data_IF_181717049147
#
_entry.id   IF_181717049147
#
_cell.length_a   1.000
_cell.length_b   1.000
_cell.length_c   1.000
_cell.angle_alpha   90.00
_cell.angle_beta   90.00
_cell.angle_gamma   90.00
#
_symmetry.space_group_name_H-M   'P 1'
#
loop_
_entity.id
_entity.type
_entity.pdbx_description
1 polymer ?
#
# COMPACT_ATOMS: atom_id res chain seq x y z
N UNK A 1 18.47 -21.57 -1.21
CA UNK A 1 17.54 -20.83 -0.42
C UNK A 1 16.19 -20.97 -1.45
N UNK A 2 15.16 -21.43 -1.58
CA UNK A 2 14.14 -21.29 -2.18
C UNK A 2 13.25 -19.55 -1.70
N UNK A 3 13.75 -18.68 -2.49
CA UNK A 3 12.90 -17.33 -2.73
C UNK A 3 11.63 -18.01 -3.06
N UNK A 4 10.90 -17.41 -1.84
CA UNK A 4 9.42 -17.51 -2.51
C UNK A 4 8.55 -16.39 -3.64
N UNK A 5 8.20 -16.86 -4.87
CA UNK A 5 7.95 -16.62 -5.53
C UNK A 5 7.02 -15.31 -5.28
N UNK A 6 6.25 -15.26 -4.63
CA UNK A 6 5.23 -14.74 -3.81
C UNK A 6 5.59 -13.64 -2.75
N UNK A 7 5.74 -12.12 -2.55
CA UNK A 7 6.44 -11.12 -1.61
C UNK A 7 6.73 -11.63 -0.41
N UNK A 8 7.28 -11.16 0.23
CA UNK A 8 7.58 -11.30 1.72
C UNK A 8 5.99 -10.65 2.42
N UNK A 9 5.13 -11.36 2.76
CA UNK A 9 3.88 -10.83 3.47
C UNK A 9 4.29 -9.92 4.60
N UNK A 10 5.90 -9.42 4.57
CA UNK A 10 5.89 -8.38 5.61
C UNK A 10 6.80 -6.97 4.45
N UNK A 11 6.90 -6.45 5.24
CA UNK A 11 7.50 -4.99 4.92
C UNK A 11 9.11 -5.21 4.60
N UNK A 12 10.02 -4.89 3.57
CA UNK A 12 11.18 -4.45 3.91
C UNK A 12 12.01 -4.44 4.83
N UNK A 13 12.85 -4.67 5.41
CA UNK A 13 13.51 -4.60 6.58
C UNK A 13 13.79 -3.45 7.05
N UNK A 14 14.29 -2.21 6.16
CA UNK A 14 14.27 -1.20 6.06
C UNK A 14 13.36 -0.39 6.28
N UNK A 15 12.30 -0.47 5.77
CA UNK A 15 11.02 0.24 6.10
C UNK A 15 10.44 -0.36 7.34
N UNK A 16 10.39 -1.52 7.67
CA UNK A 16 9.51 -1.65 9.28
C UNK A 16 9.69 -1.27 9.88
N UNK A 17 11.10 -0.75 9.80
CA UNK A 17 11.56 0.51 10.92
C UNK A 17 10.80 2.12 11.23
N UNK A 18 10.45 2.10 10.10
CA UNK A 18 10.32 3.67 9.99
C UNK A 18 9.24 3.89 9.14
N UNK A 19 8.07 3.11 8.48
CA UNK A 19 7.16 3.46 7.88
C UNK A 19 6.25 2.80 9.34
N UNK A 20 4.51 3.56 9.38
CA UNK A 20 3.96 3.27 10.12
C UNK A 20 2.51 3.66 9.29
N UNK A 21 2.54 3.89 7.97
CA UNK A 21 1.32 3.59 6.68
C UNK A 21 1.77 3.14 5.68
N UNK A 22 0.91 2.82 5.10
CA UNK A 22 1.17 2.02 4.09
C UNK A 22 -0.09 2.76 2.72
N UNK A 23 0.52 2.49 1.66
CA UNK A 23 -0.17 2.45 0.46
C UNK A 23 0.04 1.37 -0.40
N UNK A 24 -1.22 0.53 -0.44
CA UNK A 24 -1.68 -0.54 -1.36
C UNK A 24 -1.42 0.22 -2.49
N UNK A 25 -0.74 -0.54 -3.67
CA UNK A 25 -0.93 0.07 -5.44
C UNK A 25 -1.63 -0.93 -6.42
N UNK A 26 -2.08 -0.78 -6.74
CA UNK A 26 -2.46 -1.30 -8.39
C UNK A 26 -2.19 -0.54 -9.61
N UNK A 27 -1.74 -1.27 -10.57
CA UNK A 27 -0.94 -0.74 -12.09
C UNK A 27 -2.32 -0.31 -12.73
N UNK A 28 -2.65 -0.82 -13.77
CA UNK A 28 -3.61 -0.86 -14.38
C UNK A 28 -5.28 0.10 -14.15
N UNK A 29 -5.23 0.84 -14.61
CA UNK A 29 -6.49 1.91 -13.80
C UNK A 29 -5.52 2.80 -13.41
N UNK A 30 -4.39 3.01 -12.29
CA UNK A 30 -3.79 3.83 -11.69
C UNK A 30 -2.82 4.53 -11.95
N UNK A 31 -1.56 3.97 -12.68
CA UNK A 31 -0.26 4.50 -12.89
C UNK A 31 -0.81 4.35 -14.29
N UNK A 32 -1.46 4.01 -14.95
CA UNK A 32 -2.02 3.91 -16.51
C UNK A 32 -3.08 3.06 -16.97
N UNK A 33 -3.81 3.80 -18.14
CA UNK A 33 -4.76 3.37 -18.70
C UNK A 33 -4.49 1.54 -18.86
N UNK A 34 -5.63 0.98 -18.54
CA UNK A 34 -5.60 -0.78 -18.99
C UNK A 34 -4.50 -0.54 -20.50
N UNK A 35 -5.23 0.15 -21.21
CA UNK A 35 -4.82 0.34 -23.14
C UNK A 35 -3.33 0.35 -22.98
N UNK A 36 -2.54 0.70 -22.02
CA UNK A 36 -1.15 0.87 -21.94
C UNK A 36 -0.66 -0.12 -22.33
N UNK A 37 -0.90 -1.58 -21.81
CA UNK A 37 -0.48 -2.87 -22.15
C UNK A 37 -1.41 -3.21 -22.91
N UNK A 38 -1.95 -3.04 -23.56
CA UNK A 38 -2.55 -3.98 -24.41
C UNK A 38 -1.42 -4.83 -25.84
N UNK A 39 -2.40 -6.05 -25.83
CA UNK A 39 -1.65 -7.10 -26.92
C UNK A 39 -0.36 -7.90 -25.99
N UNK A 40 0.02 -7.21 -24.51
CA UNK A 40 1.55 -7.83 -23.86
C UNK A 40 0.61 -8.97 -23.77
N UNK A 41 2.03 -10.23 -24.05
CA UNK A 41 1.31 -11.76 -23.51
C UNK A 41 3.13 -11.90 -22.45
N UNK A 42 2.47 -11.64 -21.19
CA UNK A 42 3.55 -12.42 -20.07
C UNK A 42 3.66 -13.31 -20.19
N UNK A 43 4.86 -14.40 -19.55
CA UNK A 43 5.95 -13.32 -18.82
C UNK A 43 6.76 -12.46 -19.40
N UNK A 44 6.84 -11.50 -19.21
CA UNK A 44 7.83 -10.17 -19.86
C UNK A 44 9.02 -9.58 -18.57
N UNK A 45 10.07 -9.69 -18.94
CA UNK A 45 10.82 -8.97 -18.23
C UNK A 45 10.32 -7.12 -18.04
N UNK A 46 11.06 -6.24 -17.13
CA UNK A 46 10.82 -5.15 -16.96
C UNK A 46 11.65 -4.15 -18.04
N UNK A 47 12.21 -4.70 -18.88
CA UNK A 47 13.13 -3.96 -19.94
C UNK A 47 12.35 -3.85 -20.88
N UNK A 48 11.69 -5.87 -21.55
CA UNK A 48 10.48 -5.24 -22.51
C UNK A 48 9.40 -4.90 -22.03
N UNK A 49 8.50 -4.95 -21.14
CA UNK A 49 7.48 -3.97 -20.92
C UNK A 49 7.97 -2.61 -21.21
N UNK A 50 9.09 -1.90 -20.74
CA UNK A 50 9.56 -0.46 -21.28
C UNK A 50 9.57 -0.11 -22.37
N UNK A 51 10.17 -1.25 -23.11
CA UNK A 51 10.70 -1.38 -24.54
C UNK A 51 8.77 -0.95 -24.98
N UNK A 52 8.33 -2.34 -25.55
CA UNK A 52 7.31 -2.47 -26.10
C UNK A 52 5.88 -2.15 -25.36
N UNK A 53 6.08 -1.29 -24.14
CA UNK A 53 4.55 -0.29 -23.82
C UNK A 53 5.36 0.68 -22.83
N UNK A 54 5.77 1.69 -23.85
CA UNK A 54 6.20 2.80 -22.88
C UNK A 54 5.04 3.66 -22.40
N UNK A 55 3.66 3.45 -22.53
CA UNK A 55 3.07 4.37 -22.00
C UNK A 55 2.74 3.40 -20.54
N UNK A 56 3.00 2.57 -20.13
CA UNK A 56 3.06 1.76 -18.48
C UNK A 56 4.09 2.67 -17.54
N UNK A 57 3.65 3.00 -16.84
CA UNK A 57 3.57 3.83 -15.23
C UNK A 57 3.83 5.08 -15.58
N UNK A 58 2.89 6.10 -16.68
CA UNK A 58 3.17 7.24 -17.32
C UNK A 58 2.69 8.56 -16.00
N UNK A 59 2.44 7.73 -15.28
CA UNK A 59 1.86 8.56 -13.61
C UNK A 59 3.01 8.54 -12.80
N UNK A 60 3.62 7.47 -12.87
CA UNK A 60 4.60 6.92 -11.64
C UNK A 60 5.20 8.39 -11.13
N UNK A 61 5.30 9.39 -12.10
CA UNK A 61 5.89 10.43 -11.45
C UNK A 61 5.54 11.55 -10.43
N UNK A 62 3.77 11.25 -10.86
CA UNK A 62 2.70 12.05 -9.63
C UNK A 62 2.47 11.39 -8.63
N UNK A 63 2.50 10.12 -8.42
CA UNK A 63 2.68 9.62 -7.39
C UNK A 63 4.36 9.37 -6.43
N UNK A 64 5.16 9.64 -6.91
CA UNK A 64 6.49 10.38 -6.71
C UNK A 64 6.54 11.93 -6.26
N UNK A 65 6.27 12.63 -6.82
CA UNK A 65 5.54 13.78 -6.35
C UNK A 65 4.88 14.00 -4.92
N UNK A 66 3.84 13.24 -4.89
CA UNK A 66 2.98 13.13 -3.84
C UNK A 66 3.56 12.38 -2.67
N UNK A 67 4.62 11.49 -3.11
CA UNK A 67 5.20 11.04 -1.97
C UNK A 67 6.28 11.90 -1.00
N UNK A 68 6.58 12.51 -1.62
CA UNK A 68 8.33 13.55 -1.19
C UNK A 68 8.82 13.91 -0.20
N UNK A 69 7.48 14.25 0.49
CA UNK A 69 7.57 14.72 1.93
C UNK A 69 6.89 13.91 3.10
N UNK A 70 7.20 12.07 2.38
CA UNK A 70 6.18 11.28 3.90
C UNK A 70 7.44 9.86 3.79
N UNK A 71 8.36 10.45 4.37
CA UNK A 71 9.59 9.35 4.68
C UNK A 71 8.54 8.24 5.66
N UNK A 72 7.63 8.33 6.19
CA UNK A 72 7.43 7.58 7.11
C UNK A 72 6.04 6.45 5.88
N UNK A 73 5.72 6.65 4.75
CA UNK A 73 4.90 5.76 4.23
C UNK A 73 5.94 4.75 3.61
N UNK A 74 5.17 3.63 3.51
CA UNK A 74 5.26 1.96 2.26
C UNK A 74 4.41 2.07 1.36
N UNK A 75 5.07 2.04 -0.26
CA UNK A 75 4.15 1.42 -1.01
C UNK A 75 4.40 -0.38 -1.32
N UNK A 76 3.36 -1.20 -0.87
CA UNK A 76 3.06 -2.13 -1.24
C UNK A 76 2.08 -2.58 -2.00
N UNK A 77 2.91 -3.36 -3.22
CA UNK A 77 1.75 -3.48 -4.89
C UNK A 77 0.94 -4.74 -4.39
N UNK A 78 0.07 -4.39 -4.73
CA UNK A 78 -1.67 -5.75 -4.85
C UNK A 78 -1.70 -5.63 -5.95
N UNK A 79 -0.95 -5.12 -7.05
CA UNK A 79 -1.56 -5.80 -8.79
C UNK A 79 -1.37 -7.20 -9.04
N UNK A 80 -2.63 -7.77 -10.06
CA UNK A 80 -1.93 -8.64 -10.91
C UNK A 80 -0.63 -8.89 -11.52
N UNK A 81 -0.04 -8.24 -11.68
CA UNK A 81 1.95 -7.64 -12.19
C UNK A 81 2.54 -9.16 -11.70
N UNK A 82 2.21 -8.72 -10.76
CA UNK A 82 2.95 -10.13 -9.50
C UNK A 82 3.06 -11.08 -9.46
N UNK A 83 1.79 -11.81 -10.68
CA UNK A 83 1.89 -13.32 -10.69
C UNK A 83 3.21 -13.46 -11.45
N UNK A 84 3.44 -12.33 -12.13
CA UNK A 84 4.51 -12.55 -13.00
C UNK A 84 5.77 -12.05 -13.02
N UNK A 85 5.73 -11.31 -12.48
CA UNK A 85 6.94 -10.32 -11.50
C UNK A 85 7.55 -10.75 -9.70
N UNK A 86 8.36 -10.66 -9.90
CA UNK A 86 8.69 -10.70 -8.70
C UNK A 86 9.00 -9.20 -7.97
N UNK A 87 9.56 -9.34 -7.05
CA UNK A 87 9.74 -8.04 -6.30
C UNK A 87 10.70 -7.02 -6.49
N UNK A 88 11.99 -7.76 -6.82
CA UNK A 88 13.14 -7.36 -7.58
C UNK A 88 12.85 -6.43 -8.87
N UNK A 89 12.18 -7.67 -10.02
CA UNK A 89 11.23 -6.93 -10.87
C UNK A 89 11.05 -5.64 -11.07
N UNK A 90 9.12 -5.90 -10.40
CA UNK A 90 8.52 -4.75 -9.71
C UNK A 90 9.40 -3.75 -9.14
N UNK A 91 10.20 -3.38 -8.66
CA UNK A 91 11.27 -2.61 -7.85
C UNK A 91 11.88 -2.06 -9.02
N UNK A 92 12.59 -2.56 -10.29
CA UNK A 92 12.86 -1.81 -11.32
C UNK A 92 11.58 -1.19 -11.97
N UNK A 93 10.72 -1.62 -12.35
CA UNK A 93 9.63 -0.80 -12.75
C UNK A 93 9.07 0.63 -12.35
N UNK A 94 9.32 0.12 -10.58
CA UNK A 94 9.40 1.61 -9.90
C UNK A 94 10.20 1.74 -9.30
N UNK A 95 11.14 2.11 -9.89
CA UNK A 95 12.59 3.03 -9.80
C UNK A 95 12.67 4.05 -9.15
N UNK A 96 11.51 5.06 -9.81
CA UNK A 96 11.15 6.47 -9.49
C UNK A 96 10.82 6.56 -7.78
N UNK A 97 10.25 5.23 -7.41
CA UNK A 97 9.50 5.19 -6.19
C UNK A 97 10.16 4.38 -4.98
N UNK A 98 11.40 3.84 -5.62
CA UNK A 98 12.01 2.62 -4.82
C UNK A 98 12.21 3.01 -3.55
N UNK A 99 12.55 4.11 -3.41
CA UNK A 99 12.88 4.22 -1.41
C UNK A 99 11.50 4.08 -0.59
N UNK A 100 10.03 4.23 -1.34
CA UNK A 100 9.10 4.26 -0.84
C UNK A 100 8.59 2.54 -1.02
N UNK A 101 9.56 1.78 -2.00
CA UNK A 101 8.61 0.31 -2.26
C UNK A 101 9.32 -0.36 -1.06
N UNK A 102 7.88 -1.26 -0.65
CA UNK A 102 8.03 -1.89 0.41
C UNK A 102 7.98 -3.62 0.29
N UNK A 103 7.56 -3.75 -1.04
CA UNK A 103 7.28 -4.93 -1.33
C UNK A 103 5.69 -5.51 -2.57
N UNK A 104 5.81 -6.50 -2.48
CA UNK A 104 4.26 -6.91 -3.30
C UNK A 104 3.32 -7.45 -2.06
N UNK A 105 1.98 -7.64 -2.15
CA UNK A 105 1.10 -8.46 -1.69
C UNK A 105 0.48 -10.06 -2.30
N UNK A 106 0.23 -10.64 -1.35
CA UNK A 106 -0.58 -11.71 -2.08
C UNK A 106 -0.54 -12.42 -3.17
N UNK A 107 -1.04 -14.06 -3.38
CA UNK A 107 -0.98 -15.36 -3.94
C UNK A 107 -1.86 -14.72 -4.79
N UNK A 108 -1.34 -15.43 -6.09
CA UNK A 108 -2.90 -15.61 -7.25
C UNK A 108 -3.51 -16.76 -6.75
N UNK A 109 -3.84 -17.31 -6.01
CA UNK A 109 -4.88 -18.16 -5.60
C UNK A 109 -6.02 -17.81 -4.11
N UNK A 110 -5.77 -15.90 -3.89
CA UNK A 110 -6.21 -15.52 -3.17
C UNK A 110 -6.52 -13.88 -3.30
N UNK A 111 -8.22 -13.75 -3.10
CA UNK A 111 -8.42 -12.43 -3.52
C UNK A 111 -7.48 -11.25 -3.07
N UNK A 112 -8.01 -10.28 -3.42
CA UNK A 112 -6.89 -9.00 -3.70
C UNK A 112 -7.18 -8.36 -2.21
N UNK A 113 -8.46 -8.55 -1.84
CA UNK A 113 -9.06 -8.04 -0.57
C UNK A 113 -8.36 -9.14 0.71
N UNK A 114 -8.99 -10.14 0.58
CA UNK A 114 -7.99 -11.20 1.44
C UNK A 114 -6.54 -11.38 1.52
N UNK A 115 -5.79 -10.87 0.69
CA UNK A 115 -4.31 -10.44 0.14
C UNK A 115 -4.11 -9.39 1.41
N UNK A 116 -4.63 -8.06 1.22
CA UNK A 116 -4.07 -7.47 1.80
C UNK A 116 -4.70 -7.27 3.43
N UNK A 117 -5.51 -7.35 3.56
CA UNK A 117 -6.03 -7.87 5.22
C UNK A 117 -4.96 -8.48 5.88
N UNK A 118 -4.75 -9.95 5.39
CA UNK A 118 -3.61 -10.78 5.99
C UNK A 118 -2.25 -10.03 6.47
N UNK A 119 -2.00 -9.06 5.06
CA UNK A 119 -0.64 -8.50 5.06
C UNK A 119 -0.75 -7.39 6.06
N UNK A 120 -2.06 -6.71 6.35
CA UNK A 120 -2.17 -5.80 7.13
C UNK A 120 -1.81 -6.17 8.57
N UNK A 121 -2.79 -7.29 8.64
CA UNK A 121 -2.81 -8.10 10.38
C UNK A 121 -1.18 -8.74 10.74
N UNK A 122 -0.87 -9.27 9.54
CA UNK A 122 0.56 -9.77 10.12
C UNK A 122 1.88 -8.39 10.16
N UNK A 123 1.68 -7.34 9.60
CA UNK A 123 2.57 -6.27 9.90
C UNK A 123 2.45 -5.42 11.05
N UNK A 124 0.90 -5.73 11.55
CA UNK A 124 0.21 -4.99 12.43
C UNK A 124 0.32 -3.18 12.31
N UNK A 125 -0.04 -3.17 10.65
CA UNK A 125 -0.37 -1.98 10.44
C UNK A 125 -1.99 -1.39 10.22
N UNK A 126 -1.98 -0.35 10.46
CA UNK A 126 -3.88 -0.07 10.86
C UNK A 126 -3.89 1.34 10.10
N UNK A 127 -2.89 1.96 9.60
CA UNK A 127 -3.09 3.29 8.56
C UNK A 127 -2.69 2.78 7.46
N UNK A 128 -3.74 3.36 5.95
CA UNK A 128 -3.15 2.72 5.06
C UNK A 128 -3.92 3.25 4.30
N UNK A 129 -3.92 3.19 2.91
CA UNK A 129 -4.79 3.65 1.64
C UNK A 129 -4.79 2.80 0.17
N UNK A 130 -5.78 2.08 0.10
CA UNK A 130 -5.88 1.46 -1.46
C UNK A 130 -5.59 2.10 -2.26
N UNK A 131 -5.10 2.43 -3.91
CA UNK A 131 -5.35 2.68 -5.07
C UNK A 131 -5.65 1.63 -5.86
N UNK A 132 -6.96 1.81 -6.43
CA UNK A 132 -7.34 0.50 -7.40
C UNK A 132 -8.41 1.23 -8.27
N UNK A 133 -8.57 0.62 -9.31
CA UNK A 133 -9.76 0.96 -10.69
C UNK A 133 -11.25 0.21 -10.31
N UNK A 134 -10.67 -1.33 -10.01
CA UNK A 134 -11.48 -2.64 -9.56
C UNK A 134 -12.63 -2.59 -8.40
N UNK A 135 -13.71 -1.94 -8.23
CA UNK A 135 -14.57 -2.25 -7.00
C UNK A 135 -14.80 -3.60 -6.52
N UNK A 136 -15.12 -4.33 -7.66
CA UNK A 136 -15.07 -5.61 -7.56
C UNK A 136 -13.90 -6.62 -6.87
N UNK A 137 -13.32 -6.21 -6.22
CA UNK A 137 -11.76 -6.69 -5.63
C UNK A 137 -11.89 -6.42 -4.12
N UNK A 138 -12.73 -5.40 -3.34
CA UNK A 138 -13.20 -4.65 -2.44
C UNK A 138 -14.82 -4.70 -1.93
N UNK A 139 -15.14 -6.18 -1.96
CA UNK A 139 -16.42 -6.76 -1.89
C UNK A 139 -16.99 -5.81 0.09
N UNK A 140 -18.08 -5.99 -0.52
CA UNK A 140 -18.83 -5.56 1.34
C UNK A 140 -19.51 -4.02 1.53
N UNK A 141 -19.68 -3.62 2.34
CA UNK A 141 -20.61 -2.08 2.46
C UNK A 141 -19.35 -1.08 2.62
N UNK A 142 -19.56 -0.09 2.44
CA UNK A 142 -18.34 1.15 1.94
C UNK A 142 -17.30 1.39 3.33
N UNK A 143 -17.85 0.72 4.57
CA UNK A 143 -17.19 1.23 6.08
C UNK A 143 -16.21 -0.54 6.20
N UNK A 144 -16.40 -1.70 4.71
CA UNK A 144 -15.00 -2.30 4.94
C UNK A 144 -13.85 -2.06 3.98
N UNK A 145 -14.07 -0.59 3.47
CA UNK A 145 -12.80 -0.55 2.74
C UNK A 145 -12.28 1.14 2.97
N UNK A 146 -12.76 1.69 4.19
CA UNK A 146 -13.11 3.36 4.17
C UNK A 146 -11.70 4.33 3.87
N UNK A 147 -10.76 3.66 3.12
CA UNK A 147 -9.37 4.53 2.55
C UNK A 147 -9.18 3.84 1.47
N UNK A 148 -10.37 3.43 0.64
CA UNK A 148 -9.96 2.92 -0.73
C UNK A 148 -10.49 3.95 -1.48
N UNK A 149 -9.54 3.94 -2.40
CA UNK A 149 -9.58 5.24 -2.97
C UNK A 149 -9.66 4.20 -4.87
N UNK A 150 -10.82 4.56 -5.04
CA UNK A 150 -11.31 4.15 -6.25
C UNK A 150 -10.66 5.14 -7.31
N UNK A 151 -10.20 4.38 -8.25
CA UNK A 151 -9.40 5.23 -9.78
C UNK A 151 -10.44 5.50 -10.76
N UNK A 152 -10.99 6.48 -11.55
CA UNK A 152 -11.52 5.99 -13.10
C UNK A 152 -10.57 5.36 -13.63
N UNK A 153 -10.65 3.99 -14.01
CA UNK A 153 -9.47 3.11 -15.23
C UNK A 153 -8.52 3.89 -16.56
N UNK A 154 -9.25 5.23 -16.73
CA UNK A 154 -8.81 5.82 -18.14
C UNK A 154 -7.65 6.77 -17.65
N UNK A 155 -7.71 7.62 -16.53
CA UNK A 155 -6.94 8.54 -15.80
C UNK A 155 -6.46 8.55 -14.47
N UNK A 156 -6.81 7.14 -13.65
CA UNK A 156 -5.86 7.04 -12.56
C UNK A 156 -5.82 7.99 -11.29
N UNK A 157 -4.35 7.93 -11.21
CA UNK A 157 -3.92 9.19 -10.16
C UNK A 157 -3.58 10.07 -10.44
N UNK A 158 -3.62 10.75 -12.22
CA UNK A 158 -3.68 11.49 -12.79
C UNK A 158 -4.92 12.14 -12.50
N UNK A 159 -5.94 11.62 -11.90
CA UNK A 159 -7.19 12.80 -11.84
C UNK A 159 -6.76 13.36 -10.39
N UNK A 160 -6.79 14.99 -10.41
CA UNK A 160 -6.80 15.50 -9.49
C UNK A 160 -7.94 15.62 -7.83
N UNK A 161 -8.71 14.83 -8.18
CA UNK A 161 -9.90 14.84 -7.53
C UNK A 161 -9.50 13.13 -6.32
N UNK A 162 -8.87 11.89 -7.35
CA UNK A 162 -7.69 11.13 -6.56
C UNK A 162 -6.51 11.43 -5.80
N UNK A 163 -5.77 12.36 -6.25
CA UNK A 163 -5.13 12.92 -5.51
C UNK A 163 -5.06 13.92 -4.28
N UNK A 164 -6.77 14.19 -4.24
CA UNK A 164 -6.94 15.18 -3.47
C UNK A 164 -7.63 14.30 -2.34
N UNK A 165 -8.12 13.09 -2.44
CA UNK A 165 -7.86 11.61 -1.68
C UNK A 165 -6.60 11.60 -0.89
N UNK A 166 -5.76 11.05 -1.98
CA UNK A 166 -4.30 10.72 -1.43
C UNK A 166 -4.07 11.71 -0.43
N UNK A 167 -3.79 12.81 -0.87
CA UNK A 167 -3.40 14.21 0.03
C UNK A 167 -4.28 13.86 1.69
N UNK A 168 -5.49 14.20 1.36
CA UNK A 168 -5.99 14.00 2.87
C UNK A 168 -5.78 12.61 3.61
N UNK A 169 -5.83 11.42 3.02
CA UNK A 169 -5.36 10.37 3.99
C UNK A 169 -3.98 10.98 4.31
N UNK A 170 -2.64 11.38 3.52
CA UNK A 170 -1.38 11.88 3.97
C UNK A 170 -1.46 12.52 4.64
N UNK A 171 -2.27 13.74 4.82
CA UNK A 171 -2.22 14.59 5.90
C UNK A 171 -3.08 14.44 7.35
N UNK A 172 -3.83 13.11 7.50
CA UNK A 172 -4.36 12.71 8.99
C UNK A 172 -3.09 12.09 9.24
N UNK A 173 -2.54 13.02 10.79
CA UNK A 173 -1.59 12.37 11.55
C UNK A 173 -2.61 11.67 12.32
N UNK A 174 -1.91 10.24 12.11
CA UNK A 174 -2.53 9.18 13.13
C UNK A 174 -2.19 9.73 14.54
N UNK A 175 -2.81 10.58 15.20
CA UNK A 175 -2.88 10.75 16.51
C UNK A 175 -2.20 9.27 17.52
N UNK A 176 -0.80 9.33 17.39
CA UNK A 176 0.04 8.45 18.15
C UNK A 176 -0.49 8.38 19.80
N UNK A 177 -1.73 7.19 19.63
CA UNK A 177 -2.18 7.04 21.31
C UNK A 177 -0.71 6.63 21.97
N UNK A 178 0.15 7.75 23.06
CA UNK A 178 1.06 7.59 23.25
C UNK A 178 0.35 6.75 24.94
N UNK A 179 0.52 4.99 24.96
CA UNK A 179 -0.12 4.58 26.14
C UNK A 179 0.14 5.43 27.47
N UNK A 180 -0.96 5.65 28.07
CA UNK A 180 -0.89 6.39 29.09
C UNK A 180 -0.05 5.68 30.06
N UNK A 181 1.49 5.84 30.69
CA UNK A 181 1.45 5.38 32.16
C UNK A 181 0.88 5.64 33.15
N UNK A 182 0.48 3.86 33.39
CA UNK A 182 -0.91 3.50 34.48
C UNK A 182 -0.36 4.38 35.64
N UNK A 183 -1.22 4.95 36.39
CA UNK A 183 -1.92 5.66 37.70
C UNK A 183 -1.64 3.94 38.37
N UNK A 184 -0.02 4.49 39.07
CA UNK A 184 0.06 3.62 40.65
C UNK A 184 -0.81 4.04 41.12
N UNK A 185 -1.47 2.89 41.71
CA UNK A 185 -2.45 2.03 42.61
C UNK A 185 -1.44 2.38 43.73
N UNK A 186 -1.44 3.41 44.53
CA UNK A 186 -0.71 3.05 45.88
C UNK A 186 -1.94 3.17 46.57
N UNK A 187 -1.64 1.73 47.21
CA UNK A 187 -3.26 1.45 48.26
C UNK A 187 -1.99 1.28 49.85
N UNK A 188 -2.69 2.55 50.68
CA UNK A 188 -2.51 2.51 51.83
C UNK A 188 -3.32 2.42 52.67
N UNK A 189 -3.86 1.49 53.89
CA UNK A 189 -5.03 1.44 54.52
C UNK A 189 -4.08 1.56 55.73
N UNK A 190 -5.42 2.38 57.19
CA UNK A 190 -5.02 2.59 58.61
C UNK A 190 -5.02 3.72 59.02
N UNK A 191 -6.39 4.19 60.29
CA UNK A 191 -6.63 3.43 61.26
C UNK A 191 -7.59 4.27 61.50
N UNK A 192 -8.40 4.33 62.36
CA UNK A 192 -9.08 4.69 63.57
C UNK A 192 -10.04 5.94 63.68
N UNK A 193 -11.73 5.85 64.24
CA UNK A 193 -12.32 6.68 64.22
C UNK A 193 -12.19 6.97 65.83
N UNK A 194 -13.12 7.90 66.59
CA UNK A 194 -13.71 8.77 66.44
C UNK A 194 -13.95 10.39 67.38
N UNK A 195 -14.68 10.75 67.40
CA UNK A 195 -15.89 11.90 67.95
C UNK A 195 -15.98 13.16 66.92
#
# INVERSE_FOLDING_TARGET
MNSSKYGPNKLAPSLAKRCSRVIFLDFDGVLHPPRAITGAKPPLEPHEIQAGWPATFQHLGILAGLLQKHADIAVVVSSSWRIFLNDAQLGELLAPIARWYGGSVGNPHIGRDVAIRAWLEHNAITDYAVLDDKPKFFPGPPESWPTLILCESETGISDVSVQQKLRDWMSRRTACVTAGEGQSLGNEQKRAEPV
#
